data_IF_609113133290
#
_entry.id   IF_609113133290
#
_cell.length_a   1.000
_cell.length_b   1.000
_cell.length_c   1.000
_cell.angle_alpha   90.00
_cell.angle_beta   90.00
_cell.angle_gamma   90.00
#
_symmetry.space_group_name_H-M   'P 1'
#
loop_
_entity.id
_entity.type
_entity.pdbx_description
1 polymer ?
#
# COMPACT_ATOMS: atom_id res chain seq x y z
N UNK A 1 -13.81 1.57 -2.01
CA UNK A 1 -12.74 1.83 -1.77
C UNK A 1 -12.16 0.92 -0.75
N UNK A 2 -11.59 -0.24 -1.12
CA UNK A 2 -11.37 -0.10 0.17
C UNK A 2 -9.48 -0.58 0.20
N UNK A 3 -9.48 -0.19 1.19
CA UNK A 3 -7.98 0.14 1.83
C UNK A 3 -7.45 -1.65 2.15
N UNK A 4 -6.99 -2.15 1.93
CA UNK A 4 -5.93 -3.40 2.55
C UNK A 4 -4.55 -2.96 3.05
N UNK A 5 -4.60 -2.71 4.77
CA UNK A 5 -3.23 -3.21 5.03
C UNK A 5 -2.81 -4.22 5.57
N UNK A 6 -2.26 -5.25 5.03
CA UNK A 6 -1.96 -6.42 5.34
C UNK A 6 -0.78 -6.61 6.17
N UNK A 7 -1.10 -6.92 7.49
CA UNK A 7 -0.28 -7.53 8.24
C UNK A 7 -0.13 -9.09 7.94
N UNK A 8 0.97 -9.57 8.42
CA UNK A 8 1.29 -10.82 8.21
C UNK A 8 0.66 -11.67 8.56
N UNK A 9 -0.26 -11.99 9.53
CA UNK A 9 -1.32 -12.59 10.61
C UNK A 9 -2.28 -13.28 9.87
N UNK A 10 -3.16 -12.94 9.51
CA UNK A 10 -4.28 -13.11 8.53
C UNK A 10 -4.41 -13.87 7.68
N UNK A 11 -5.41 -14.96 8.11
CA UNK A 11 -6.03 -16.30 7.44
C UNK A 11 -5.84 -16.67 6.40
N UNK A 12 -4.78 -17.59 5.55
CA UNK A 12 -4.19 -18.55 4.45
C UNK A 12 -5.42 -18.58 3.78
N UNK A 13 -6.70 -19.00 3.97
CA UNK A 13 -7.50 -19.71 3.10
C UNK A 13 -8.28 -18.56 2.26
N UNK A 14 -8.36 -17.15 2.66
CA UNK A 14 -9.15 -16.16 1.66
C UNK A 14 -7.56 -15.68 1.22
N UNK A 15 -6.38 -15.51 1.19
CA UNK A 15 -5.43 -14.70 0.50
C UNK A 15 -4.91 -15.46 -0.84
N UNK A 16 -4.70 -16.89 -1.18
CA UNK A 16 -4.58 -17.36 -2.24
C UNK A 16 -4.68 -17.02 -3.94
N UNK A 17 -5.76 -15.43 -4.02
CA UNK A 17 -5.40 -15.39 -4.92
C UNK A 17 -5.45 -13.85 -5.09
N UNK A 18 -4.87 -13.26 -3.63
CA UNK A 18 -4.72 -11.89 -3.84
C UNK A 18 -3.13 -11.81 -3.77
N UNK A 19 -2.84 -12.64 -2.25
CA UNK A 19 -1.58 -12.99 -2.32
C UNK A 19 -0.71 -13.03 -3.52
N UNK A 20 -1.21 -14.53 -4.87
CA UNK A 20 -0.44 -14.71 -6.08
C UNK A 20 -0.22 -13.13 -6.92
N UNK A 21 -1.43 -11.90 -6.42
CA UNK A 21 -0.59 -10.67 -6.96
C UNK A 21 0.58 -10.21 -7.17
N UNK A 22 1.34 -10.29 -7.68
CA UNK A 22 3.05 -9.57 -7.37
C UNK A 22 2.63 -8.09 -7.41
N UNK A 23 2.01 -7.45 -6.41
CA UNK A 23 1.28 -5.48 -6.54
C UNK A 23 2.79 -5.24 -6.78
N UNK A 24 2.73 -4.19 -7.53
CA UNK A 24 3.63 -3.29 -6.90
C UNK A 24 3.26 -2.70 -5.61
N UNK A 25 4.49 -2.57 -4.62
CA UNK A 25 4.84 -1.35 -3.86
C UNK A 25 5.15 -0.20 -4.16
N UNK A 26 4.73 1.02 -3.52
CA UNK A 26 4.57 2.13 -3.93
C UNK A 26 5.26 2.62 -2.23
N UNK A 27 6.60 2.99 -2.67
CA UNK A 27 7.22 3.84 -1.55
C UNK A 27 6.92 5.48 -1.71
N UNK A 28 6.14 5.63 -0.76
CA UNK A 28 5.51 7.29 -0.03
C UNK A 28 6.91 8.33 0.31
N UNK A 29 8.10 7.72 0.76
CA UNK A 29 8.52 8.43 1.59
C UNK A 29 9.29 9.37 -0.08
N UNK A 30 9.04 8.89 -0.86
CA UNK A 30 9.44 9.25 -2.29
C UNK A 30 8.45 10.54 -2.60
N UNK A 31 7.50 10.17 -2.39
CA UNK A 31 6.50 11.43 -2.17
C UNK A 31 6.94 12.69 -1.38
N UNK A 32 6.93 11.87 -0.48
CA UNK A 32 6.79 12.85 0.79
C UNK A 32 7.69 13.84 0.80
N UNK A 33 9.23 13.44 0.36
CA UNK A 33 10.23 13.79 0.59
C UNK A 33 11.27 14.07 -0.86
N UNK A 34 11.06 13.25 -1.45
CA UNK A 34 11.91 12.80 -2.30
C UNK A 34 11.47 14.37 -3.51
N UNK A 35 12.68 14.32 -4.81
CA UNK A 35 12.97 15.26 -5.39
C UNK A 35 11.61 15.12 -6.62
N UNK A 36 11.46 16.37 -7.48
CA UNK A 36 10.18 16.52 -8.36
C UNK A 36 9.83 15.41 -9.04
N UNK A 37 11.52 14.92 -9.30
CA UNK A 37 11.80 13.74 -10.97
C UNK A 37 10.61 12.25 -9.88
N UNK A 38 11.24 11.95 -8.48
CA UNK A 38 10.75 11.14 -8.01
C UNK A 38 9.27 11.30 -7.15
N UNK A 39 8.66 12.22 -6.88
CA UNK A 39 7.66 12.43 -7.17
C UNK A 39 6.32 12.15 -8.32
N UNK A 40 6.56 12.69 -9.24
CA UNK A 40 6.45 12.43 -10.81
C UNK A 40 6.23 10.81 -11.03
N UNK A 41 7.62 10.06 -10.66
CA UNK A 41 7.33 8.85 -10.62
C UNK A 41 6.87 8.00 -10.14
N UNK A 42 6.13 8.15 -9.05
CA UNK A 42 5.07 7.85 -8.09
C UNK A 42 3.95 7.71 -8.75
N UNK A 43 3.80 8.87 -8.57
CA UNK A 43 2.12 9.14 -9.67
C UNK A 43 1.64 8.29 -10.43
N UNK A 44 2.99 8.39 -11.60
CA UNK A 44 2.53 7.70 -12.65
C UNK A 44 2.86 5.98 -12.48
N UNK A 45 3.46 5.58 -11.19
CA UNK A 45 3.18 3.88 -10.68
C UNK A 45 2.17 3.76 -10.15
N UNK A 46 1.76 4.85 -9.68
CA UNK A 46 0.04 5.13 -8.84
C UNK A 46 -0.99 4.63 -9.57
N UNK A 47 -1.04 5.68 -10.92
CA UNK A 47 -1.63 5.27 -11.80
C UNK A 47 -1.91 4.15 -12.56
N UNK A 48 -0.93 3.61 -13.15
CA UNK A 48 -0.49 2.46 -13.59
C UNK A 48 -0.91 1.24 -12.57
N UNK A 49 -0.50 1.01 -11.33
CA UNK A 49 -0.76 0.24 -10.25
C UNK A 49 -2.52 -0.01 -10.17
N UNK A 50 -2.88 1.27 -9.76
CA UNK A 50 -4.17 1.40 -9.55
C UNK A 50 -5.38 1.10 -11.03
N UNK A 51 -5.04 1.19 -12.05
CA UNK A 51 -5.67 1.10 -12.98
C UNK A 51 -5.17 -0.72 -13.73
N UNK A 52 -4.56 -1.17 -13.44
CA UNK A 52 -4.25 -2.93 -13.35
C UNK A 52 -4.71 -3.17 -12.56
N UNK A 53 -4.63 -2.83 -11.46
CA UNK A 53 -4.86 -4.28 -10.21
C UNK A 53 -6.38 -3.76 -9.11
N UNK A 54 -6.61 -2.33 -9.56
CA UNK A 54 -7.48 -1.85 -8.86
C UNK A 54 -7.57 -1.37 -7.08
N UNK A 55 -6.33 -2.20 -6.43
CA UNK A 55 -5.50 -2.66 -5.79
C UNK A 55 -4.35 -1.88 -5.59
N UNK A 56 -3.88 -1.21 -4.40
CA UNK A 56 -2.48 -0.53 -4.27
C UNK A 56 -2.00 -1.07 -2.98
N UNK A 57 -0.35 -1.40 -2.91
CA UNK A 57 0.51 -1.15 -1.76
C UNK A 57 1.11 0.17 -1.39
N UNK A 58 0.90 0.07 0.12
CA UNK A 58 1.33 2.27 0.18
C UNK A 58 2.56 1.55 1.41
N UNK A 59 4.14 1.59 1.23
CA UNK A 59 5.01 1.23 2.18
C UNK A 59 5.48 2.72 2.76
N UNK A 60 6.46 2.76 3.58
CA UNK A 60 6.33 3.88 4.07
C UNK A 60 6.17 5.09 4.22
N UNK A 61 4.66 5.35 4.61
CA UNK A 61 3.32 6.29 4.88
C UNK A 61 4.00 7.06 5.28
N UNK A 62 4.99 6.85 6.47
CA UNK A 62 5.13 8.03 7.57
C UNK A 62 4.04 8.20 8.57
N UNK A 63 2.93 7.26 8.83
CA UNK A 63 2.08 6.35 9.55
C UNK A 63 2.81 5.53 10.49
N UNK A 64 2.60 5.82 12.42
CA UNK A 64 3.14 5.22 13.14
C UNK A 64 2.44 4.04 13.10
N UNK A 65 3.02 2.61 13.62
CA UNK A 65 2.48 1.34 14.04
C UNK A 65 1.64 1.81 15.38
N UNK A 66 1.92 2.77 16.15
CA UNK A 66 0.74 2.76 16.95
C UNK A 66 -0.90 3.31 16.59
N UNK A 67 -0.15 3.83 16.04
CA UNK A 67 -1.65 4.81 15.28
C UNK A 67 -2.71 3.31 14.04
N UNK A 68 -1.38 2.44 13.48
CA UNK A 68 -2.24 1.12 12.91
C UNK A 68 -3.15 0.63 13.60
N UNK A 69 -2.31 0.04 15.26
CA UNK A 69 -2.67 -0.75 15.67
C UNK A 69 -3.98 0.05 16.87
N UNK A 70 -3.66 1.22 16.56
CA UNK A 70 -5.18 1.99 17.58
C UNK A 70 -6.62 1.94 16.41
N UNK A 71 -6.34 2.05 15.19
CA UNK A 71 -7.01 1.95 13.96
C UNK A 71 -7.63 0.59 14.05
N UNK A 72 -6.89 -0.78 14.07
CA UNK A 72 -7.84 -1.69 14.27
C UNK A 72 -8.53 -2.29 15.54
N UNK A 73 -7.99 -1.96 16.41
CA UNK A 73 -9.33 -1.91 17.54
C UNK A 73 -11.00 -1.23 17.60
N UNK A 74 -10.67 -0.42 16.34
CA UNK A 74 -12.54 -0.27 15.85
C UNK A 74 -12.67 -0.44 15.00
N UNK A 75 -11.93 -1.79 14.21
CA UNK A 75 -12.73 -2.21 13.39
C UNK A 75 -12.60 -4.10 13.34
#
# INVERSE_FOLDING_TARGET
MYVYTFDNDYNQNQCDNICSLNINEIDMSKFISGTNDEKKEIVSLFDKTFHEYGIIRLINTNITSELIDKAKEFL
#
